data_IF_864930405331
#
_entry.id   IF_864930405331
#
_cell.length_a   1.000
_cell.length_b   1.000
_cell.length_c   1.000
_cell.angle_alpha   90.00
_cell.angle_beta   90.00
_cell.angle_gamma   90.00
#
_symmetry.space_group_name_H-M   'P 1'
#
loop_
_entity.id
_entity.type
_entity.pdbx_description
1 polymer ?
#
# COMPACT_ATOMS: atom_id res chain seq x y z
N UNK A 1 26.03 -2.74 7.38
CA UNK A 1 25.71 -1.51 7.15
C UNK A 1 24.32 -1.18 7.13
N UNK A 2 23.56 0.07 7.29
CA UNK A 2 22.24 0.42 7.20
C UNK A 2 22.32 1.58 6.05
N UNK A 3 21.34 1.12 4.83
CA UNK A 3 21.32 1.48 3.31
C UNK A 3 20.47 3.05 3.65
N UNK A 4 19.78 3.06 4.74
CA UNK A 4 18.90 4.35 4.88
C UNK A 4 17.63 4.12 5.45
N UNK A 5 17.23 5.27 5.93
CA UNK A 5 15.69 5.36 6.86
C UNK A 5 14.91 5.98 6.14
N UNK A 6 13.42 5.08 6.49
CA UNK A 6 12.59 6.12 5.80
C UNK A 6 11.34 5.75 6.40
N UNK A 7 10.37 7.10 6.29
CA UNK A 7 8.87 7.31 7.12
C UNK A 7 8.05 7.57 6.73
N UNK A 8 7.13 7.69 6.70
CA UNK A 8 5.58 7.96 6.36
C UNK A 8 4.12 8.26 7.53
N UNK A 9 3.59 8.78 6.87
CA UNK A 9 2.04 9.03 7.87
C UNK A 9 0.91 8.86 6.55
N UNK A 10 -0.24 8.33 6.87
CA UNK A 10 -1.30 8.78 5.77
C UNK A 10 -2.58 9.34 7.23
N UNK A 11 -3.65 9.73 6.73
CA UNK A 11 -4.50 10.07 6.96
C UNK A 11 -5.69 9.53 6.59
N UNK A 12 -7.12 8.39 7.18
CA UNK A 12 -7.81 7.62 6.73
C UNK A 12 -8.49 7.99 5.79
N UNK A 13 -9.34 9.37 6.53
CA UNK A 13 -10.66 9.51 5.81
C UNK A 13 -9.94 10.12 4.51
N UNK A 14 -8.68 10.76 4.46
CA UNK A 14 -8.23 10.70 2.91
C UNK A 14 -8.33 9.81 1.80
N UNK A 15 -8.02 8.93 2.53
CA UNK A 15 -8.06 7.52 1.65
C UNK A 15 -9.22 6.90 1.37
N UNK A 16 -10.40 7.29 2.16
CA UNK A 16 -11.43 6.55 2.09
C UNK A 16 -12.30 8.00 1.15
N UNK A 17 -11.69 9.00 1.39
CA UNK A 17 -12.34 9.95 0.21
C UNK A 17 -12.34 9.55 -1.56
N UNK A 18 -10.49 9.06 -1.37
CA UNK A 18 -10.41 8.88 -2.42
C UNK A 18 -10.82 7.52 -3.00
N UNK A 19 -11.01 6.68 -2.02
CA UNK A 19 -11.52 5.12 -2.73
C UNK A 19 -12.95 5.90 -2.96
N UNK A 20 -13.81 6.33 -2.30
CA UNK A 20 -15.20 6.35 -3.05
C UNK A 20 -16.04 7.68 -3.72
N UNK A 21 -14.57 8.64 -4.03
CA UNK A 21 -15.16 9.81 -4.91
C UNK A 21 -15.43 8.84 -6.54
N UNK A 22 -14.95 7.59 -7.13
CA UNK A 22 -15.99 7.77 -7.91
C UNK A 22 -16.42 6.00 -8.17
N UNK A 23 -16.94 5.30 -9.03
CA UNK A 23 -17.34 3.55 -8.80
C UNK A 23 -16.10 3.09 -8.68
N UNK A 24 -15.16 3.46 -9.77
CA UNK A 24 -13.90 2.70 -10.42
C UNK A 24 -12.67 2.95 -9.67
N UNK A 25 -12.96 4.03 -8.71
CA UNK A 25 -11.51 4.51 -7.82
C UNK A 25 -10.80 3.22 -7.21
N UNK A 26 -11.38 2.89 -6.66
CA UNK A 26 -11.56 1.60 -5.57
C UNK A 26 -10.30 0.33 -6.60
N UNK A 27 -10.95 0.11 -7.16
CA UNK A 27 -10.34 -0.85 -8.46
C UNK A 27 -9.22 -0.09 -9.38
N UNK A 28 -9.09 1.06 -9.34
CA UNK A 28 -8.25 1.89 -9.97
C UNK A 28 -6.70 2.03 -8.95
N UNK A 29 -7.03 2.03 -8.11
CA UNK A 29 -6.16 2.90 -6.87
C UNK A 29 -5.31 1.23 -6.11
N UNK A 30 -6.29 0.13 -6.54
CA UNK A 30 -5.34 -0.94 -5.58
C UNK A 30 -4.55 -1.68 -6.65
N UNK A 31 -5.38 -1.67 -8.37
CA UNK A 31 -4.36 -2.56 -8.99
C UNK A 31 -3.43 -1.10 -9.65
N UNK A 32 -3.08 0.15 -9.02
CA UNK A 32 -1.90 0.82 -8.73
C UNK A 32 -0.81 0.07 -8.01
N UNK A 33 -1.69 0.41 -7.17
CA UNK A 33 -0.40 -0.05 -6.02
C UNK A 33 -0.15 -1.20 -5.11
N UNK A 34 -1.08 -2.22 -5.37
CA UNK A 34 -0.99 -3.52 -4.97
C UNK A 34 0.24 -4.22 -5.86
N UNK A 35 0.97 -5.26 -5.04
CA UNK A 35 1.60 -6.04 -5.98
C UNK A 35 0.49 -7.47 -6.34
N UNK A 36 1.01 -8.18 -7.24
CA UNK A 36 0.11 -9.35 -7.84
C UNK A 36 -0.55 -10.25 -6.58
N UNK A 37 0.55 -10.56 -5.49
CA UNK A 37 -0.11 -11.26 -4.30
C UNK A 37 -0.68 -10.78 -2.74
N UNK A 38 -0.86 -9.16 -3.13
CA UNK A 38 -1.04 -8.28 -2.27
C UNK A 38 -2.79 -8.14 -2.95
N UNK A 39 -2.89 -8.10 -4.30
CA UNK A 39 -3.95 -7.79 -4.91
C UNK A 39 -5.03 -9.40 -5.04
N UNK A 40 -4.40 -10.08 -5.10
CA UNK A 40 -4.92 -11.38 -4.24
C UNK A 40 -5.89 -11.58 -3.10
N UNK A 41 -4.74 -11.45 -2.43
CA UNK A 41 -5.29 -10.98 -0.77
C UNK A 41 -6.21 -10.26 -0.78
N UNK A 42 -6.06 -8.90 -1.80
CA UNK A 42 -7.32 -7.95 -1.36
C UNK A 42 -8.73 -8.50 -1.90
N UNK A 43 -8.51 -9.14 -3.53
CA UNK A 43 -10.03 -9.19 -3.51
C UNK A 43 -10.67 -10.81 -2.38
N UNK A 44 -9.82 -11.49 -1.63
CA UNK A 44 -10.32 -12.20 -0.95
C UNK A 44 -10.96 -10.96 0.39
N UNK A 45 -11.27 -10.07 0.48
CA UNK A 45 -11.92 -9.17 1.59
C UNK A 45 -13.17 -8.04 1.01
N UNK A 46 -13.89 -8.53 1.70
CA UNK A 46 -15.70 -7.55 1.10
C UNK A 46 -15.90 -6.53 2.21
N UNK A 47 -15.06 -6.33 3.28
CA UNK A 47 -15.48 -4.88 3.64
C UNK A 47 -14.63 -3.83 3.41
N UNK A 48 -15.74 -2.56 3.46
CA UNK A 48 -14.82 -1.43 2.72
C UNK A 48 -14.09 -0.43 3.73
N UNK A 49 -14.05 -0.61 4.97
CA UNK A 49 -13.48 -0.37 5.82
C UNK A 49 -12.19 -1.05 6.29
N UNK A 50 -12.01 -2.23 5.99
CA UNK A 50 -10.79 -3.01 6.01
C UNK A 50 -10.05 -2.91 4.22
N UNK A 51 -11.05 -2.63 3.11
CA UNK A 51 -10.21 -1.87 2.13
C UNK A 51 -9.57 -0.69 2.25
N UNK A 52 -10.42 0.66 2.88
CA UNK A 52 -9.47 1.70 3.24
C UNK A 52 -7.97 0.95 4.04
N UNK A 53 -8.12 0.66 5.09
CA UNK A 53 -7.31 0.25 6.01
C UNK A 53 -5.62 -0.74 5.29
N UNK A 54 -6.38 -1.57 4.68
CA UNK A 54 -5.37 -2.32 3.83
C UNK A 54 -4.61 -1.50 2.79
N UNK A 55 -5.57 -0.40 1.91
CA UNK A 55 -4.27 0.22 1.16
C UNK A 55 -3.64 1.48 2.15
N UNK A 56 -4.12 1.96 2.53
CA UNK A 56 -3.52 2.82 3.07
C UNK A 56 -2.30 2.51 4.09
N UNK A 57 -2.50 0.98 4.61
CA UNK A 57 -1.23 0.72 5.17
C UNK A 57 -0.10 -0.07 3.93
N UNK A 58 -0.39 -0.20 2.97
CA UNK A 58 0.42 -0.30 1.71
C UNK A 58 0.66 0.79 1.02
N UNK A 59 0.35 1.50 1.20
CA UNK A 59 0.64 2.74 0.67
C UNK A 59 2.26 3.52 1.26
N UNK A 60 1.11 3.44 3.15
CA UNK A 60 2.12 4.43 3.61
C UNK A 60 3.53 3.75 3.99
N UNK A 61 3.65 1.86 3.32
CA UNK A 61 4.79 1.31 3.86
C UNK A 61 5.74 1.48 2.81
N UNK A 62 5.12 1.61 1.70
CA UNK A 62 5.80 1.50 0.25
C UNK A 62 6.39 3.29 0.24
N UNK A 63 5.76 3.95 0.60
CA UNK A 63 6.74 5.33 0.18
C UNK A 63 7.40 5.13 1.38
N UNK A 64 7.42 4.82 2.37
CA UNK A 64 8.41 4.65 3.78
C UNK A 64 10.01 3.98 3.15
N UNK A 65 9.56 2.87 2.49
CA UNK A 65 10.58 1.77 1.56
C UNK A 65 11.40 2.81 0.68
N UNK A 66 10.68 3.53 -0.22
CA UNK A 66 10.96 4.02 -1.02
C UNK A 66 11.88 5.65 -0.40
N UNK A 67 11.60 6.26 0.21
CA UNK A 67 12.63 6.88 0.78
C UNK A 67 13.64 6.49 1.60
N UNK A 68 13.56 5.28 2.14
CA UNK A 68 14.73 4.45 2.62
C UNK A 68 15.89 3.62 1.79
N UNK A 69 15.28 3.61 0.55
CA UNK A 69 16.08 3.05 -0.58
C UNK A 69 16.47 4.10 -1.79
N UNK A 70 15.69 5.14 -2.08
CA UNK A 70 15.84 6.27 -2.92
C UNK A 70 17.29 6.82 -2.70
N UNK A 71 18.34 7.41 -2.98
CA UNK A 71 18.13 7.02 -4.83
C UNK A 71 19.03 6.00 -5.49
N UNK A 72 19.54 5.20 -4.52
CA UNK A 72 19.97 4.08 -4.95
C UNK A 72 19.34 2.76 -5.61
N UNK A 73 18.08 2.63 -5.43
CA UNK A 73 16.91 1.90 -6.26
C UNK A 73 15.95 2.71 -6.15
N UNK A 74 15.54 2.57 -7.49
CA UNK A 74 14.30 3.24 -7.90
C UNK A 74 13.12 2.25 -8.21
N UNK A 75 12.83 2.17 -6.98
CA UNK A 75 11.17 1.20 -6.72
C UNK A 75 10.16 1.89 -7.60
N UNK A 76 9.17 1.11 -8.30
CA UNK A 76 7.92 1.64 -8.45
C UNK A 76 6.99 0.54 -7.26
N UNK A 77 5.80 0.65 -7.59
CA UNK A 77 4.67 0.22 -6.51
C UNK A 77 5.04 -1.13 -6.35
N UNK A 78 5.20 -2.54 -7.62
CA UNK A 78 4.80 -3.62 -8.12
C UNK A 78 6.18 -3.92 -7.26
N UNK A 79 7.22 -3.34 -7.13
CA UNK A 79 8.78 -3.90 -6.85
C UNK A 79 8.58 -4.43 -5.37
N UNK A 80 7.78 -3.81 -4.53
CA UNK A 80 7.85 -4.16 -3.15
C UNK A 80 5.88 -4.81 -2.95
N UNK A 81 6.24 -5.70 -1.85
CA UNK A 81 5.07 -6.71 -1.26
C UNK A 81 5.27 -6.52 0.22
N UNK A 82 4.17 -6.35 0.79
CA UNK A 82 4.11 -6.17 2.34
C UNK A 82 3.24 -7.62 2.62
N UNK A 83 3.99 -8.72 3.53
CA UNK A 83 3.86 -9.61 3.75
C UNK A 83 3.30 -9.86 5.52
N UNK A 84 2.58 -10.59 5.70
CA UNK A 84 2.28 -10.76 7.47
C UNK A 84 2.83 -11.82 7.81
N UNK A 85 4.23 -12.35 8.54
CA UNK A 85 4.45 -13.29 9.07
C UNK A 85 3.86 -13.42 9.98
N UNK A 86 3.10 -14.96 10.17
CA UNK A 86 2.56 -15.35 11.79
C UNK A 86 3.50 -15.77 12.95
N UNK A 87 3.65 -14.97 13.33
CA UNK A 87 4.31 -15.03 15.20
C UNK A 87 4.59 -16.48 15.42
N UNK A 88 5.24 -16.91 15.14
CA UNK A 88 5.61 -18.42 16.48
C UNK A 88 5.15 -18.13 17.57
#
# INVERSE_FOLDING_TARGET
MILGIGIDIIHLPRIKDLLTRKPTSLLQFSKRILSDRELKEFNERDELDNNVKFLAVRWTLKEAAYKALFPYHRMTWKDVSINKIEGN
#
